data_IF_948983644652
#
_entry.id   IF_948983644652
#
_cell.length_a   1.000
_cell.length_b   1.000
_cell.length_c   1.000
_cell.angle_alpha   90.00
_cell.angle_beta   90.00
_cell.angle_gamma   90.00
#
_symmetry.space_group_name_H-M   'P 1'
#
loop_
_entity.id
_entity.type
_entity.pdbx_description
1 polymer ?
#
# COMPACT_ATOMS: atom_id res chain seq x y z
N UNK A 1 -44.99 56.96 -21.77
CA UNK A 1 -44.66 56.06 -22.99
C UNK A 1 -43.02 55.10 -22.83
N UNK A 2 -43.42 54.44 -22.97
CA UNK A 2 -42.00 53.21 -23.26
C UNK A 2 -42.12 52.18 -21.86
N UNK A 3 -41.71 51.15 -22.08
CA UNK A 3 -42.32 49.34 -22.02
C UNK A 3 -41.14 48.67 -20.63
N UNK A 4 -41.45 48.00 -20.36
CA UNK A 4 -41.00 46.74 -19.53
C UNK A 4 -39.74 46.11 -20.44
N UNK A 5 -38.48 46.07 -19.45
CA UNK A 5 -38.12 44.25 -19.83
C UNK A 5 -37.70 43.60 -18.44
N UNK A 6 -38.00 42.51 -18.23
CA UNK A 6 -37.24 41.93 -17.05
C UNK A 6 -36.80 41.02 -17.99
N UNK A 7 -35.60 40.21 -17.60
CA UNK A 7 -34.56 39.06 -17.86
C UNK A 7 -34.34 38.34 -16.97
N UNK A 8 -34.91 37.73 -16.85
CA UNK A 8 -34.67 35.84 -15.43
C UNK A 8 -33.15 36.05 -15.75
N UNK A 9 -32.23 36.05 -15.08
CA UNK A 9 -30.93 35.11 -15.20
C UNK A 9 -31.35 33.62 -15.14
N UNK A 10 -31.33 32.92 -16.26
CA UNK A 10 -31.32 31.44 -16.29
C UNK A 10 -30.21 31.23 -15.59
N UNK A 11 -30.03 29.79 -14.41
CA UNK A 11 -29.34 29.38 -13.94
C UNK A 11 -28.11 28.73 -14.70
N UNK A 12 -26.62 28.83 -14.74
CA UNK A 12 -25.69 28.27 -15.33
C UNK A 12 -25.35 27.19 -14.36
N UNK A 13 -26.07 25.97 -13.87
CA UNK A 13 -25.76 25.07 -13.00
C UNK A 13 -25.88 23.67 -13.91
N UNK A 14 -26.03 23.17 -14.60
CA UNK A 14 -26.11 21.53 -15.19
C UNK A 14 -24.81 21.42 -15.91
N UNK A 15 -24.01 22.20 -16.78
CA UNK A 15 -23.09 21.69 -17.17
C UNK A 15 -22.00 21.40 -16.74
N UNK A 16 -21.62 21.70 -15.38
CA UNK A 16 -20.28 21.15 -15.08
C UNK A 16 -20.60 20.03 -13.61
N UNK A 17 -22.23 19.45 -14.19
CA UNK A 17 -22.14 17.88 -12.83
C UNK A 17 -22.15 17.15 -13.99
N UNK A 18 -22.22 16.90 -15.54
CA UNK A 18 -22.76 16.02 -16.37
C UNK A 18 -21.33 15.78 -16.38
N UNK A 19 -20.40 16.70 -16.97
CA UNK A 19 -19.31 16.35 -17.23
C UNK A 19 -18.03 15.64 -16.09
N UNK A 20 -18.30 15.93 -14.97
CA UNK A 20 -17.53 15.80 -13.85
C UNK A 20 -18.17 14.08 -13.51
N UNK A 21 -19.38 13.87 -13.99
CA UNK A 21 -20.01 12.39 -13.69
C UNK A 21 -19.42 11.72 -14.86
N UNK A 22 -19.55 11.92 -16.02
CA UNK A 22 -18.54 11.40 -17.01
C UNK A 22 -16.95 11.17 -16.72
N UNK A 23 -16.44 12.08 -16.67
CA UNK A 23 -15.12 11.85 -16.07
C UNK A 23 -14.57 11.09 -15.10
N UNK A 24 -15.65 10.90 -13.85
CA UNK A 24 -14.90 9.52 -13.20
C UNK A 24 -15.93 8.97 -13.01
N UNK A 25 -16.95 8.76 -13.91
CA UNK A 25 -17.41 7.19 -14.23
C UNK A 25 -16.28 6.86 -15.25
N UNK A 26 -15.53 7.51 -16.23
CA UNK A 26 -14.86 6.53 -17.26
C UNK A 26 -13.66 6.09 -16.35
N UNK A 27 -13.41 6.41 -15.36
CA UNK A 27 -11.75 6.97 -14.48
C UNK A 27 -12.11 5.33 -13.81
N UNK A 28 -12.93 5.51 -12.91
CA UNK A 28 -13.18 3.95 -12.16
C UNK A 28 -13.88 2.58 -13.25
N UNK A 29 -14.21 3.14 -14.36
CA UNK A 29 -14.15 1.84 -15.23
C UNK A 29 -12.87 1.28 -15.72
N UNK A 30 -11.99 2.50 -15.99
CA UNK A 30 -10.17 2.00 -16.34
C UNK A 30 -9.77 1.29 -14.90
N UNK A 31 -9.77 1.85 -13.66
CA UNK A 31 -9.89 1.59 -12.79
C UNK A 31 -10.17 0.04 -12.33
N UNK A 32 -11.22 -0.10 -12.31
CA UNK A 32 -11.58 -1.62 -12.21
C UNK A 32 -11.34 -2.60 -13.19
N UNK A 33 -11.36 -2.28 -14.68
CA UNK A 33 -10.49 -2.61 -15.94
C UNK A 33 -8.94 -3.39 -15.20
N UNK A 34 -8.41 -2.31 -14.54
CA UNK A 34 -6.89 -2.21 -13.89
C UNK A 34 -6.84 -3.32 -13.02
N UNK A 35 -7.95 -3.29 -12.22
CA UNK A 35 -7.78 -4.05 -11.00
C UNK A 35 -7.94 -6.07 -11.77
N UNK A 36 -9.31 -5.86 -12.09
CA UNK A 36 -9.14 -7.11 -12.50
C UNK A 36 -8.57 -7.89 -13.51
N UNK A 37 -8.00 -6.84 -14.01
CA UNK A 37 -6.52 -7.27 -14.92
C UNK A 37 -5.16 -7.86 -14.13
N UNK A 38 -5.03 -7.27 -12.31
CA UNK A 38 -4.73 -7.95 -11.63
C UNK A 38 -4.46 -9.02 -11.03
N UNK A 39 -5.66 -8.80 -10.39
CA UNK A 39 -6.52 -10.34 -9.53
C UNK A 39 -6.29 -11.70 -11.10
N UNK A 40 -6.33 -11.61 -11.61
CA UNK A 40 -6.53 -12.01 -13.25
C UNK A 40 -5.12 -13.19 -13.04
N UNK A 41 -3.79 -12.02 -13.33
CA UNK A 41 -2.27 -12.37 -13.55
C UNK A 41 -2.23 -13.45 -11.76
N UNK A 42 -2.58 -12.47 -10.51
CA UNK A 42 -2.40 -12.89 -9.07
C UNK A 42 -2.98 -14.20 -9.67
N UNK A 43 -4.29 -14.78 -9.72
CA UNK A 43 -4.27 -16.30 -9.93
C UNK A 43 -3.94 -17.33 -10.49
N UNK A 44 -3.73 -16.71 -12.48
CA UNK A 44 -2.98 -17.50 -12.51
C UNK A 44 -1.51 -18.07 -12.49
N UNK A 45 -0.96 -17.16 -11.41
CA UNK A 45 0.65 -17.15 -10.69
C UNK A 45 0.36 -18.24 -9.89
N UNK A 46 -0.80 -17.88 -9.16
CA UNK A 46 -0.71 -19.29 -7.82
C UNK A 46 -1.48 -20.68 -8.49
N UNK A 47 -2.23 -20.50 -9.83
CA UNK A 47 -2.64 -21.63 -10.42
C UNK A 47 -1.17 -22.53 -10.89
N UNK A 48 -0.32 -21.66 -11.49
CA UNK A 48 0.57 -22.17 -12.34
C UNK A 48 1.90 -22.28 -11.41
N UNK A 49 1.65 -21.79 -9.67
CA UNK A 49 3.17 -22.34 -8.94
C UNK A 49 2.19 -23.94 -8.09
N UNK A 50 0.94 -24.40 -8.18
CA UNK A 50 0.69 -25.37 -7.53
C UNK A 50 1.82 -26.56 -7.71
N UNK A 51 2.60 -26.59 -9.00
CA UNK A 51 3.11 -27.52 -9.45
C UNK A 51 4.44 -27.52 -8.64
N UNK A 52 5.09 -26.51 -7.90
CA UNK A 52 6.22 -26.24 -7.21
C UNK A 52 6.11 -27.07 -5.99
N UNK A 53 7.41 -27.78 -6.25
CA UNK A 53 8.23 -28.63 -4.62
C UNK A 53 8.52 -27.49 -3.58
N UNK A 54 7.58 -27.08 -2.41
CA UNK A 54 7.75 -26.21 -1.00
C UNK A 54 9.00 -26.76 -0.65
N UNK A 55 10.56 -26.63 -0.71
CA UNK A 55 11.46 -26.46 -0.42
C UNK A 55 11.83 -26.13 1.16
N UNK A 56 12.61 -25.84 1.55
CA UNK A 56 13.30 -25.24 3.03
C UNK A 56 14.01 -23.65 2.22
N UNK A 57 13.18 -22.67 2.67
CA UNK A 57 13.69 -20.90 1.56
C UNK A 57 12.74 -21.05 0.53
N UNK A 58 11.78 -22.14 0.11
CA UNK A 58 10.76 -21.36 -0.59
C UNK A 58 9.76 -20.36 -0.26
N UNK A 59 10.10 -19.47 -1.43
CA UNK A 59 8.85 -18.25 -1.06
C UNK A 59 7.69 -18.16 -2.14
N UNK A 60 6.59 -18.27 -2.04
CA UNK A 60 5.65 -18.15 -3.22
C UNK A 60 5.68 -17.16 -3.93
N UNK A 61 5.71 -17.48 -5.24
CA UNK A 61 6.32 -16.14 -6.31
C UNK A 61 5.36 -15.01 -6.45
N UNK A 62 3.80 -14.91 -5.36
CA UNK A 62 2.54 -14.24 -5.65
C UNK A 62 3.89 -13.16 -4.60
N UNK A 63 4.41 -13.27 -3.79
CA UNK A 63 5.21 -12.34 -3.08
C UNK A 63 6.13 -11.47 -3.96
N UNK A 64 6.90 -11.98 -5.07
CA UNK A 64 7.28 -11.23 -6.21
C UNK A 64 5.87 -9.88 -7.17
N UNK A 65 4.76 -11.04 -7.29
CA UNK A 65 4.10 -9.95 -7.77
C UNK A 65 3.50 -9.35 -7.29
N UNK A 66 3.13 -9.54 -5.76
CA UNK A 66 3.03 -8.79 -4.69
C UNK A 66 3.92 -6.99 -4.57
N UNK A 67 5.36 -7.42 -4.51
CA UNK A 67 6.13 -6.70 -5.29
C UNK A 67 6.09 -5.85 -6.38
N UNK A 68 5.92 -6.38 -7.43
CA UNK A 68 5.62 -5.92 -8.65
C UNK A 68 4.93 -4.73 -8.81
N UNK A 69 3.50 -5.12 -8.01
CA UNK A 69 2.25 -4.00 -7.66
C UNK A 69 2.76 -3.02 -6.97
N UNK A 70 3.52 -3.50 -6.27
CA UNK A 70 4.11 -2.10 -5.23
C UNK A 70 5.07 -1.01 -5.54
N UNK A 71 5.49 -1.69 -6.41
CA UNK A 71 7.10 -0.93 -7.12
C UNK A 71 7.14 0.06 -7.02
N UNK A 72 6.00 0.57 -7.86
CA UNK A 72 5.63 1.59 -8.74
C UNK A 72 5.75 2.79 -7.39
N UNK A 73 4.55 2.32 -6.31
CA UNK A 73 4.80 3.33 -5.22
C UNK A 73 6.30 3.64 -4.77
N UNK A 74 6.76 1.98 -3.94
CA UNK A 74 7.88 2.42 -3.40
C UNK A 74 9.10 3.01 -4.03
N UNK A 75 9.27 3.25 -5.70
CA UNK A 75 9.90 4.16 -6.12
C UNK A 75 8.87 5.70 -5.89
N UNK A 76 8.19 6.09 -5.69
CA UNK A 76 7.51 7.23 -5.57
C UNK A 76 8.30 8.03 -4.50
N UNK A 77 7.86 6.77 -3.46
CA UNK A 77 8.01 7.24 -1.96
C UNK A 77 9.76 7.76 -1.95
N UNK A 78 10.41 6.61 -2.28
CA UNK A 78 12.11 6.86 -2.89
C UNK A 78 12.12 8.19 -3.13
N UNK A 79 11.51 8.48 -4.57
CA UNK A 79 11.66 9.97 -4.99
C UNK A 79 11.26 10.84 -4.96
N UNK A 80 10.09 10.74 -3.53
CA UNK A 80 9.25 12.26 -3.26
C UNK A 80 10.55 13.34 -3.01
N UNK A 81 11.80 12.98 -2.26
CA UNK A 81 12.54 14.66 -2.00
C UNK A 81 13.20 14.54 -3.28
N UNK A 82 13.11 14.52 -4.46
CA UNK A 82 13.61 14.56 -5.79
C UNK A 82 12.93 15.76 -6.43
N UNK A 83 11.59 15.64 -6.28
CA UNK A 83 10.27 16.60 -6.93
C UNK A 83 10.04 17.56 -6.23
N UNK A 84 9.94 17.06 -4.66
CA UNK A 84 9.62 18.16 -3.67
C UNK A 84 10.41 18.81 -2.93
N UNK A 85 10.56 20.11 -2.04
CA UNK A 85 11.48 20.41 -1.32
C UNK A 85 10.84 20.05 0.16
N UNK A 86 11.96 20.37 0.94
CA UNK A 86 11.30 19.67 2.52
C UNK A 86 10.33 20.21 2.95
N UNK A 87 9.13 19.46 3.80
CA UNK A 87 8.30 20.16 4.49
C UNK A 87 7.69 20.57 2.96
N UNK A 88 7.14 19.99 1.84
CA UNK A 88 5.71 20.39 1.11
C UNK A 88 4.36 19.92 1.88
N UNK A 89 3.59 20.77 2.03
CA UNK A 89 2.54 20.69 2.99
C UNK A 89 1.36 19.94 1.90
N UNK A 90 1.63 19.00 0.91
CA UNK A 90 0.74 18.67 0.15
C UNK A 90 1.31 17.02 -0.19
N UNK A 91 1.30 15.58 0.93
CA UNK A 91 1.84 14.54 0.84
C UNK A 91 0.53 14.04 -0.76
N UNK A 92 1.26 14.13 -1.60
CA UNK A 92 1.16 13.45 -2.88
C UNK A 92 0.85 12.12 -2.47
N UNK A 93 1.16 11.12 -2.07
CA UNK A 93 1.49 10.19 -2.32
C UNK A 93 0.57 9.43 -0.99
N UNK A 94 0.13 8.49 -1.60
CA UNK A 94 -1.13 7.72 -0.44
C UNK A 94 -0.22 7.61 0.78
N UNK A 95 -1.00 7.59 2.26
CA UNK A 95 -0.69 7.94 3.33
C UNK A 95 -0.19 6.27 3.55
N UNK A 96 1.03 5.82 3.76
CA UNK A 96 1.34 4.28 4.26
C UNK A 96 1.91 4.66 5.77
N UNK A 97 1.02 5.37 6.67
CA UNK A 97 0.91 5.05 7.56
C UNK A 97 0.42 3.27 7.93
N UNK A 98 0.70 2.43 8.42
CA UNK A 98 0.31 1.07 7.77
C UNK A 98 -1.26 0.86 8.25
N UNK A 99 -1.85 1.40 9.00
CA UNK A 99 -3.43 1.43 8.97
C UNK A 99 -4.03 2.54 8.37
N UNK A 100 -3.62 3.30 7.56
CA UNK A 100 -4.14 3.47 6.33
C UNK A 100 -4.18 3.77 4.86
N UNK A 101 -3.21 2.21 4.70
CA UNK A 101 -2.93 1.79 3.68
C UNK A 101 -3.90 1.64 2.66
N UNK A 102 -5.15 0.71 2.93
CA UNK A 102 -6.20 0.64 2.17
C UNK A 102 -7.36 1.30 2.58
N UNK A 103 -7.58 2.17 3.61
CA UNK A 103 -9.04 2.90 4.17
C UNK A 103 -8.93 2.97 5.83
N UNK A 104 -9.48 4.46 6.36
CA UNK A 104 -9.29 4.46 7.21
C UNK A 104 -9.57 3.35 8.52
N UNK A 105 -8.98 3.49 9.58
CA UNK A 105 -8.91 3.02 10.85
C UNK A 105 -9.75 2.76 11.71
N UNK A 106 -10.16 4.09 11.56
CA UNK A 106 -11.60 4.16 12.70
C UNK A 106 -12.97 3.53 12.18
N UNK A 107 -12.97 3.27 10.88
CA UNK A 107 -14.31 2.44 10.47
C UNK A 107 -14.82 0.99 10.62
N UNK A 108 -15.95 1.32 11.45
CA UNK A 108 -16.53 0.32 11.98
C UNK A 108 -16.83 -0.77 10.80
N UNK A 109 -15.91 -2.16 11.01
CA UNK A 109 -16.21 -3.24 10.57
C UNK A 109 -17.69 -3.86 10.60
N UNK A 110 -18.03 -3.70 11.68
CA UNK A 110 -19.61 -4.44 12.32
C UNK A 110 -19.74 -3.95 13.66
N UNK A 111 -20.57 -3.98 13.82
CA UNK A 111 -21.09 -3.92 15.59
C UNK A 111 -20.07 -4.75 16.69
N UNK A 112 -20.31 -5.88 15.93
CA UNK A 112 -20.21 -7.21 17.01
C UNK A 112 -18.29 -7.44 16.80
N UNK A 113 -17.49 -6.54 16.23
CA UNK A 113 -15.96 -6.79 15.55
C UNK A 113 -15.07 -5.52 15.75
N UNK A 114 -16.02 -4.30 15.97
CA UNK A 114 -15.13 -2.94 15.91
C UNK A 114 -14.44 -2.66 14.65
N UNK A 115 -13.90 -2.07 15.20
CA UNK A 115 -12.72 -1.35 13.79
C UNK A 115 -11.57 -2.18 12.95
N UNK A 116 -11.43 -1.42 12.02
CA UNK A 116 -10.13 -2.26 11.37
C UNK A 116 -9.04 -2.05 12.54
N UNK A 117 -8.96 -0.95 13.13
CA UNK A 117 -7.71 -0.66 13.96
C UNK A 117 -7.60 -2.13 15.05
N UNK A 118 -8.82 -2.41 15.45
CA UNK A 118 -9.03 -3.51 16.38
C UNK A 118 -8.91 -4.71 15.80
N UNK A 119 -8.91 -5.50 14.50
CA UNK A 119 -8.59 -6.23 13.91
C UNK A 119 -7.02 -6.23 13.60
N UNK A 120 -6.54 -5.69 13.39
CA UNK A 120 -4.88 -5.68 12.76
C UNK A 120 -4.14 -5.14 13.77
N UNK A 121 -4.38 -4.47 14.89
CA UNK A 121 -3.53 -4.11 16.40
C UNK A 121 -3.35 -4.96 16.85
N UNK A 122 -4.30 -5.70 17.62
CA UNK A 122 -4.75 -6.91 18.61
C UNK A 122 -3.93 -7.99 18.18
N UNK A 123 -4.10 -8.22 16.68
CA UNK A 123 -3.66 -9.77 16.10
C UNK A 123 -2.18 -9.39 15.73
N UNK A 124 -1.17 -8.61 16.58
CA UNK A 124 0.10 -8.56 16.78
C UNK A 124 0.47 -9.72 16.83
N UNK A 125 1.22 -10.21 16.28
CA UNK A 125 2.02 -12.03 16.11
C UNK A 125 3.73 -12.04 17.24
N UNK A 126 3.51 -12.73 18.25
CA UNK A 126 4.68 -12.79 18.98
C UNK A 126 5.99 -13.92 17.71
N UNK A 127 5.94 -12.75 16.81
CA UNK A 127 7.76 -13.68 16.48
C UNK A 127 7.85 -12.56 15.59
N UNK A 128 9.42 -12.55 15.55
CA UNK A 128 10.52 -11.85 14.45
C UNK A 128 10.46 -12.63 13.13
N UNK A 129 10.44 -11.39 12.20
CA UNK A 129 10.31 -11.69 10.95
C UNK A 129 11.75 -10.87 10.29
N UNK A 130 12.76 -11.71 9.46
CA UNK A 130 13.66 -11.25 8.31
C UNK A 130 13.10 -10.94 7.41
N UNK A 131 13.41 -9.41 7.12
CA UNK A 131 13.21 -8.65 6.18
C UNK A 131 14.75 -8.67 4.92
N UNK A 132 14.46 -9.09 3.77
CA UNK A 132 15.37 -8.46 3.18
C UNK A 132 15.16 -7.27 1.91
N UNK A 133 16.05 -6.37 2.02
CA UNK A 133 15.87 -5.46 1.42
C UNK A 133 15.87 -4.86 -0.33
N UNK A 134 16.35 -5.70 -0.95
CA UNK A 134 16.78 -6.72 -1.92
C UNK A 134 15.26 -7.52 -2.54
N UNK A 135 15.00 -8.17 -1.39
CA UNK A 135 14.16 -8.40 -2.46
C UNK A 135 12.04 -9.03 -1.82
N UNK A 136 12.43 -7.89 -0.48
CA UNK A 136 10.85 -7.72 -0.27
C UNK A 136 10.25 -6.48 -0.79
N UNK A 137 8.86 -6.44 -0.60
CA UNK A 137 8.57 -4.71 -0.99
C UNK A 137 8.38 -3.97 0.37
N UNK A 138 8.77 -3.23 0.13
CA UNK A 138 9.43 -1.86 1.55
C UNK A 138 9.01 -0.75 1.03
N UNK A 139 8.17 0.17 1.79
CA UNK A 139 7.67 1.40 1.79
C UNK A 139 8.40 2.11 2.49
N UNK A 140 9.36 2.82 2.30
CA UNK A 140 10.08 4.30 2.88
C UNK A 140 9.92 5.32 2.94
N UNK A 141 9.53 6.33 3.73
CA UNK A 141 8.91 7.71 3.07
C UNK A 141 10.32 8.24 3.46
N UNK A 142 11.11 8.90 3.29
CA UNK A 142 12.34 9.24 3.41
C UNK A 142 11.66 11.02 3.65
N UNK A 143 12.25 11.91 4.44
CA UNK A 143 11.16 13.02 4.88
C UNK A 143 11.96 14.43 5.07
N UNK A 144 13.42 13.57 4.97
CA UNK A 144 14.43 15.50 5.07
C UNK A 144 15.51 15.50 4.16
N UNK A 145 16.01 15.81 3.58
CA UNK A 145 16.67 16.25 1.92
C UNK A 145 18.24 15.81 2.38
N UNK A 146 18.38 17.10 3.51
CA UNK A 146 19.82 16.38 3.71
C UNK A 146 20.45 15.30 4.14
N UNK A 147 19.55 14.42 5.31
CA UNK A 147 19.78 13.15 5.66
C UNK A 147 19.36 12.17 4.90
N UNK A 148 18.71 12.45 3.73
CA UNK A 148 18.75 11.68 2.42
C UNK A 148 19.67 11.71 1.43
N UNK A 149 20.18 12.60 1.18
CA UNK A 149 21.95 12.75 0.42
C UNK A 149 22.73 12.32 1.37
N UNK A 150 22.89 12.85 2.61
CA UNK A 150 24.02 12.18 2.99
C UNK A 150 24.02 10.54 3.72
N UNK A 151 22.38 9.67 3.71
CA UNK A 151 22.70 8.59 4.20
C UNK A 151 23.10 7.76 2.87
N UNK A 152 22.19 8.29 1.19
CA UNK A 152 22.85 7.44 -0.41
C UNK A 152 24.27 7.66 -0.39
N UNK A 153 24.91 8.85 0.09
CA UNK A 153 25.92 9.15 -0.39
C UNK A 153 27.03 8.64 0.25
N UNK A 154 26.61 8.25 1.86
CA UNK A 154 27.80 7.65 2.56
C UNK A 154 27.44 5.74 3.09
N UNK A 155 26.63 5.12 3.05
CA UNK A 155 26.13 4.31 3.08
C UNK A 155 26.22 3.20 2.07
N UNK A 156 26.94 2.39 2.12
CA UNK A 156 27.52 1.21 1.26
C UNK A 156 28.31 0.64 1.21
N UNK A 157 28.68 -0.52 0.14
CA UNK A 157 29.88 -1.02 -0.15
C UNK A 157 31.37 0.07 -0.75
N UNK A 158 32.40 0.50 -0.20
CA UNK A 158 33.32 1.32 -0.58
C UNK A 158 32.91 2.95 -0.19
N UNK A 159 31.71 3.74 0.67
CA UNK A 159 31.94 4.92 0.71
C UNK A 159 31.56 4.93 2.48
N UNK A 160 32.20 6.15 2.77
CA UNK A 160 32.35 6.63 4.30
C UNK A 160 31.89 5.82 5.33
N UNK A 161 30.66 5.24 5.44
CA UNK A 161 30.33 4.75 6.39
C UNK A 161 29.95 3.33 6.12
N UNK A 162 30.30 2.85 5.15
CA UNK A 162 30.61 1.02 5.07
C UNK A 162 29.43 0.61 4.29
N UNK A 163 29.29 -0.98 4.28
CA UNK A 163 28.28 -1.70 3.92
C UNK A 163 27.30 -1.38 4.86
N UNK A 164 25.93 -1.37 4.42
CA UNK A 164 24.67 -1.05 4.99
C UNK A 164 24.34 -2.27 6.24
N UNK A 165 23.95 -1.46 7.28
CA UNK A 165 24.18 -2.40 8.37
C UNK A 165 22.28 -1.88 9.35
N UNK A 166 22.16 -2.90 9.90
CA UNK A 166 20.73 -2.83 10.55
C UNK A 166 21.07 -2.19 12.48
N UNK A 167 20.24 -0.78 11.86
CA UNK A 167 20.82 -0.27 13.56
C UNK A 167 19.27 -0.09 14.40
N UNK A 168 19.34 -1.46 14.86
CA UNK A 168 18.37 -1.45 16.03
C UNK A 168 17.81 -0.94 16.69
N UNK A 169 18.05 0.47 17.15
CA UNK A 169 17.67 1.50 17.76
C UNK A 169 17.06 2.70 17.13
N UNK A 170 17.25 2.26 15.44
CA UNK A 170 16.28 3.38 14.90
C UNK A 170 15.42 3.02 13.84
N UNK A 171 15.83 1.85 13.55
CA UNK A 171 14.85 0.77 12.27
C UNK A 171 14.14 0.40 13.03
N UNK A 172 12.93 0.95 12.33
CA UNK A 172 11.83 0.33 13.16
C UNK A 172 10.54 -0.10 11.60
N UNK A 173 9.98 -0.82 11.80
CA UNK A 173 8.93 -1.69 10.41
C UNK A 173 7.83 -2.60 10.44
N UNK A 174 6.96 -1.92 10.22
CA UNK A 174 5.58 -3.06 10.55
C UNK A 174 5.57 -3.96 9.34
N UNK A 175 5.49 -5.27 9.57
CA UNK A 175 5.39 -6.14 8.51
C UNK A 175 3.74 -6.52 8.40
N UNK A 176 2.61 -6.68 7.28
CA UNK A 176 1.62 -7.00 7.45
C UNK A 176 1.72 -8.34 6.85
N UNK A 177 0.95 -9.42 7.67
CA UNK A 177 0.71 -10.74 6.89
C UNK A 177 -1.04 -10.61 6.08
N UNK A 178 -1.16 -11.59 5.08
CA UNK A 178 -0.12 -12.56 4.50
C UNK A 178 0.60 -11.79 3.50
N UNK A 179 -0.18 -10.37 2.81
CA UNK A 179 0.85 -9.53 1.95
C UNK A 179 2.39 -9.36 2.02
N UNK A 180 3.10 -9.85 3.04
CA UNK A 180 4.13 -9.57 2.92
C UNK A 180 4.70 -7.78 3.19
N UNK A 181 3.83 -7.44 2.86
CA UNK A 181 4.18 -5.11 2.75
C UNK A 181 5.16 -5.33 3.91
N UNK A 182 6.02 -4.79 4.38
CA UNK A 182 7.12 -3.92 5.01
C UNK A 182 7.02 -2.56 4.80
N UNK A 183 6.46 -1.93 6.18
CA UNK A 183 6.04 -0.03 6.30
C UNK A 183 7.11 0.28 7.30
N UNK A 184 7.96 1.31 6.66
CA UNK A 184 8.94 1.64 7.23
C UNK A 184 8.63 2.84 8.34
N UNK A 185 8.50 2.87 9.88
CA UNK A 185 8.27 3.92 10.54
C UNK A 185 9.80 4.15 11.39
N UNK A 186 10.58 3.86 11.16
CA UNK A 186 11.86 4.37 11.67
C UNK A 186 12.99 4.18 10.94
N UNK A 187 13.90 5.23 10.83
CA UNK A 187 15.21 4.99 9.38
C UNK A 187 15.04 5.13 7.70
N UNK A 188 13.41 5.49 7.89
CA UNK A 188 13.55 5.79 6.66
C UNK A 188 14.48 5.96 5.90
N UNK A 189 15.83 7.12 5.48
CA UNK A 189 16.58 7.09 4.76
C UNK A 189 18.15 6.55 4.74
N UNK A 190 18.14 5.61 5.81
CA UNK A 190 19.17 4.80 6.01
C UNK A 190 18.57 3.12 4.93
N UNK A 191 17.34 2.86 5.41
CA UNK A 191 16.29 1.69 4.89
C UNK A 191 16.69 2.03 3.09
N UNK A 192 15.97 3.12 2.91
CA UNK A 192 16.17 3.61 1.57
C UNK A 192 17.71 3.26 0.88
N UNK A 193 18.88 3.55 2.09
CA UNK A 193 20.20 3.49 0.90
C UNK A 193 20.79 2.20 0.97
N UNK A 194 19.57 0.96 1.95
CA UNK A 194 20.27 -0.52 1.32
C UNK A 194 19.13 -1.00 0.46
N UNK A 195 17.93 -0.63 -0.07
CA UNK A 195 16.71 -0.62 -0.81
C UNK A 195 17.74 -0.37 -2.53
N UNK A 196 18.13 1.17 -2.50
CA UNK A 196 19.16 1.63 -3.57
C UNK A 196 19.97 0.43 -4.26
N UNK A 197 20.71 0.17 -3.03
CA UNK A 197 22.06 -0.68 -3.68
C UNK A 197 21.81 -1.98 -3.58
N UNK A 198 20.80 -2.47 -3.22
CA UNK A 198 20.25 -4.35 -3.25
C UNK A 198 21.07 -5.22 -2.40
N UNK A 199 21.14 -4.38 -1.16
CA UNK A 199 21.83 -5.01 -0.32
C UNK A 199 21.29 -4.52 1.11
N UNK A 200 21.40 -5.77 2.31
CA UNK A 200 20.73 -5.31 3.68
C UNK A 200 19.27 -6.50 4.20
N UNK A 201 19.73 -6.36 5.58
CA UNK A 201 18.56 -7.52 6.15
C UNK A 201 18.12 -6.89 7.25
N UNK A 202 16.95 -6.43 7.70
CA UNK A 202 16.71 -6.50 9.07
C UNK A 202 15.76 -7.14 9.39
N UNK A 203 15.09 -6.79 10.82
CA UNK A 203 14.58 -8.15 11.40
C UNK A 203 13.32 -6.76 12.48
N UNK A 204 11.69 -7.32 12.73
CA UNK A 204 10.94 -6.85 12.98
C UNK A 204 10.17 -7.64 13.82
N UNK A 205 10.15 -7.63 14.90
CA UNK A 205 9.26 -8.26 15.90
C UNK A 205 7.30 -7.50 15.79
N UNK A 206 7.08 -6.24 14.96
CA UNK A 206 6.22 -5.50 14.57
C UNK A 206 5.46 -6.35 12.88
N UNK A 207 5.14 -7.55 13.43
CA UNK A 207 4.29 -8.54 12.59
C UNK A 207 2.60 -8.31 12.91
N UNK A 208 1.96 -7.92 12.00
CA UNK A 208 0.63 -7.94 12.47
C UNK A 208 -0.28 -9.00 10.91
N UNK A 209 -1.28 -9.61 12.02
CA UNK A 209 -2.04 -10.49 10.79
C UNK A 209 -3.11 -9.91 10.17
N UNK A 210 -3.71 -9.52 9.52
CA UNK A 210 -4.49 -8.95 8.55
C UNK A 210 -5.76 -10.55 8.25
N UNK A 211 -5.71 -11.28 8.47
CA UNK A 211 -6.54 -12.59 8.30
C UNK A 211 -7.67 -12.76 8.89
N UNK A 212 -7.69 -11.91 10.03
CA UNK A 212 -9.34 -11.58 10.65
C UNK A 212 -10.02 -10.46 9.38
N UNK A 213 -9.18 -9.50 9.33
CA UNK A 213 -9.46 -8.54 8.45
C UNK A 213 -10.45 -9.17 7.18
N UNK A 214 -9.86 -9.80 6.43
CA UNK A 214 -10.14 -10.37 5.82
C UNK A 214 -11.39 -11.11 5.60
N UNK A 215 -11.69 -11.93 6.59
CA UNK A 215 -13.08 -12.31 6.82
C UNK A 215 -14.66 -11.47 6.79
N UNK A 216 -14.40 -10.39 6.74
CA UNK A 216 -15.16 -9.09 7.17
C UNK A 216 -14.80 -8.45 6.17
N UNK A 217 -14.16 -8.10 5.17
CA UNK A 217 -13.76 -6.88 4.31
C UNK A 217 -13.35 -7.77 2.75
N UNK A 218 -13.70 -7.42 1.60
CA UNK A 218 -13.34 -7.45 0.39
C UNK A 218 -13.07 -6.03 -0.63
N UNK A 219 -12.39 -5.93 -1.69
CA UNK A 219 -12.64 -5.03 -2.72
C UNK A 219 -12.67 -5.68 -4.57
N UNK A 220 -14.04 -4.68 -4.59
CA UNK A 220 -14.11 -5.11 -6.28
C UNK A 220 -13.10 -4.41 -6.86
N UNK A 221 -11.99 -3.12 -6.01
CA UNK A 221 -11.31 -2.31 -6.91
C UNK A 221 -11.65 -1.09 -7.36
N UNK A 222 -13.16 -0.82 -6.98
CA UNK A 222 -13.94 0.60 -6.86
C UNK A 222 -13.76 0.75 -5.69
N UNK A 223 -14.40 -0.08 -4.89
CA UNK A 223 -14.61 0.42 -3.40
C UNK A 223 -13.99 -0.64 -2.59
N UNK A 224 -13.66 -0.63 -1.03
CA UNK A 224 -13.64 -1.49 -0.29
C UNK A 224 -15.21 -1.64 1.00
N UNK A 225 -15.45 -2.95 0.40
CA UNK A 225 -16.73 -3.51 0.65
C UNK A 225 -16.58 -4.40 1.85
N UNK A 226 -18.04 -3.81 3.19
CA UNK A 226 -18.45 -5.45 4.24
C UNK A 226 -18.60 -6.79 3.16
N UNK A 227 -18.60 -7.81 3.61
CA UNK A 227 -19.09 -9.17 3.04
C UNK A 227 -20.20 -9.74 3.44
N UNK A 228 -20.84 -9.26 4.40
CA UNK A 228 -21.57 -9.25 5.79
C UNK A 228 -23.34 -9.07 4.76
N UNK A 229 -23.08 -7.84 4.18
CA UNK A 229 -24.09 -6.94 3.69
C UNK A 229 -23.94 -6.07 2.59
N UNK A 230 -22.48 -6.27 2.24
CA UNK A 230 -22.34 -5.27 0.82
C UNK A 230 -22.54 -3.77 0.66
N UNK A 231 -22.37 -3.40 1.77
CA UNK A 231 -22.21 -2.20 2.38
C UNK A 231 -20.83 -1.59 2.23
N UNK A 232 -20.85 -0.02 1.87
CA UNK A 232 -19.33 0.28 1.28
C UNK A 232 -18.94 0.89 2.73
N UNK A 233 -17.75 0.44 2.40
CA UNK A 233 -16.88 0.70 3.37
C UNK A 233 -15.76 2.38 2.92
N UNK A 234 -15.39 2.26 1.75
CA UNK A 234 -14.39 3.83 1.29
C UNK A 234 -14.75 3.26 -0.51
N UNK A 235 -14.23 4.28 -0.93
CA UNK A 235 -13.42 4.37 -2.32
C UNK A 235 -12.29 3.48 -1.95
N UNK A 236 -11.87 2.83 -3.40
CA UNK A 236 -10.26 2.52 -3.80
C UNK A 236 -9.64 4.16 -4.54
N UNK A 237 -8.76 4.93 -2.98
CA UNK A 237 -7.83 5.69 -3.93
C UNK A 237 -6.81 5.16 -4.89
N UNK A 238 -6.27 3.97 -4.48
CA UNK A 238 -4.77 3.35 -5.47
C UNK A 238 -5.52 1.85 -5.76
N UNK A 239 -5.40 1.87 -7.38
CA UNK A 239 -5.81 -0.07 -7.05
C UNK A 239 -4.80 -0.96 -7.16
N UNK A 240 -3.46 -0.33 -7.28
CA UNK A 240 -2.44 -1.25 -6.93
C UNK A 240 -2.05 -1.72 -5.38
N UNK A 241 -2.81 -0.95 -4.41
CA UNK A 241 -3.33 -1.14 -2.95
C UNK A 241 -4.29 -2.18 -2.86
N UNK A 242 -5.55 -1.93 -3.69
CA UNK A 242 -6.90 -2.60 -3.81
C UNK A 242 -6.39 -3.79 -3.86
N UNK A 243 -5.34 -4.34 -5.52
CA UNK A 243 -5.21 -5.38 -6.07
C UNK A 243 -4.41 -6.28 -4.82
N UNK A 244 -3.19 -5.30 -3.87
CA UNK A 244 -2.77 -5.88 -2.92
C UNK A 244 -3.34 -6.50 -1.88
N UNK A 245 -4.61 -5.81 -1.83
CA UNK A 245 -5.57 -6.31 -0.23
C UNK A 245 -6.43 -7.61 -0.78
N UNK A 246 -6.95 -7.79 -2.42
CA UNK A 246 -7.68 -8.48 -2.24
C UNK A 246 -6.70 -10.17 -2.07
N UNK A 247 -5.58 -9.90 -2.93
CA UNK A 247 -4.43 -10.67 -2.96
C UNK A 247 -4.15 -11.53 -1.81
N UNK A 248 -4.08 -10.36 -1.26
CA UNK A 248 -4.16 -11.03 0.72
C UNK A 248 -4.77 -11.95 1.08
N UNK A 249 -6.15 -11.73 1.00
CA UNK A 249 -7.33 -12.14 1.32
C UNK A 249 -7.89 -13.45 0.29
N UNK A 250 -7.11 -13.59 -0.65
CA UNK A 250 -6.89 -14.85 -1.71
C UNK A 250 -6.37 -15.56 -0.81
N UNK A 251 -4.47 -15.10 -0.81
CA UNK A 251 -3.81 -15.73 -0.10
C UNK A 251 -4.09 -16.56 1.31
N UNK A 252 -4.53 -15.94 1.96
CA UNK A 252 -5.32 -15.88 3.43
C UNK A 252 -6.44 -17.37 3.14
N UNK A 253 -7.36 -17.64 2.34
CA UNK A 253 -7.91 -18.89 1.59
C UNK A 253 -7.15 -19.80 1.06
N UNK A 254 -6.30 -20.13 0.29
CA UNK A 254 -5.61 -21.20 0.46
C UNK A 254 -4.14 -21.16 1.22
N UNK A 255 -3.92 -20.08 3.01
CA UNK A 255 -3.00 -20.98 3.21
C UNK A 255 -1.09 -20.56 2.61
N UNK A 256 -1.58 -19.89 2.17
CA UNK A 256 -0.74 -19.16 2.00
C UNK A 256 -0.05 -17.40 2.78
N UNK A 257 1.64 -17.55 2.76
CA UNK A 257 1.48 -16.40 3.89
C UNK A 257 3.56 -16.65 2.86
N UNK A 258 3.53 -14.76 3.54
CA UNK A 258 4.81 -14.28 3.36
C UNK A 258 5.69 -15.10 4.34
#
# INVERSE_FOLDING_TARGET
MFFKWFRRRETRDDYTNTEKNTGTNVTQDIQKKHFNRMIKMANALIENSKCHEETVGYRHPILNYIKLLGLKLQTSYITNLVYDDDHGDEKKFPNITPWLLFFDLSVKISSDVGTMYDLIYKNKLNKEIEIELAKDLILPWPWNDQRYIRSISSIGVSRPWGEWKEHTSNHNTYVLLPIGVCIVVGGNHSITSGILQGEGTLKTDNVYDMSDLYNYVYTDGRHYKRIKDESLISEVSNVEFAAIFEIGRIMMNLGISR
#
